data_IF_991063334097
#
_entry.id   IF_991063334097
#
_cell.length_a   1.000
_cell.length_b   1.000
_cell.length_c   1.000
_cell.angle_alpha   90.00
_cell.angle_beta   90.00
_cell.angle_gamma   90.00
#
_symmetry.space_group_name_H-M   'P 1'
#
loop_
_entity.id
_entity.type
_entity.pdbx_description
1 polymer ?
#
# COMPACT_ATOMS: atom_id res chain seq x y z
N UNK A 1 3.20 -1.93 -16.09
CA UNK A 1 3.07 -2.73 -15.09
C UNK A 1 1.98 -3.74 -15.14
N UNK A 2 2.62 -5.29 -14.69
CA UNK A 2 1.65 -5.89 -14.83
C UNK A 2 0.80 -6.76 -13.58
N UNK A 3 -0.20 -6.99 -13.42
CA UNK A 3 -0.55 -8.27 -12.05
C UNK A 3 -2.04 -9.17 -12.37
N UNK A 4 -1.96 -9.90 -11.64
CA UNK A 4 -3.00 -10.40 -11.60
C UNK A 4 -3.74 -11.32 -10.27
N UNK A 5 -4.36 -11.25 -10.44
CA UNK A 5 -5.26 -12.15 -9.13
C UNK A 5 -6.87 -13.51 -9.68
N UNK A 6 -6.76 -14.36 -8.73
CA UNK A 6 -7.73 -15.19 -8.90
C UNK A 6 -8.88 -15.13 -9.41
N UNK A 7 -9.59 -13.89 -9.35
CA UNK A 7 -10.65 -13.60 -9.09
C UNK A 7 -10.77 -11.69 -9.64
N UNK A 8 -11.93 -11.92 -10.69
CA UNK A 8 -12.36 -10.63 -11.18
C UNK A 8 -12.56 -9.50 -10.38
N UNK A 9 -11.76 -8.40 -10.35
CA UNK A 9 -12.17 -7.56 -9.52
C UNK A 9 -12.91 -6.03 -9.84
N UNK A 10 -13.60 -5.06 -9.39
CA UNK A 10 -13.53 -3.57 -9.63
C UNK A 10 -11.83 -2.97 -9.75
N UNK A 11 -11.22 -3.76 -8.68
CA UNK A 11 -9.59 -2.94 -8.94
C UNK A 11 -8.93 -3.12 -9.89
N UNK A 12 -8.82 -4.63 -10.59
CA UNK A 12 -8.43 -5.08 -11.70
C UNK A 12 -9.20 -4.25 -12.84
N UNK A 13 -10.32 -4.10 -12.87
CA UNK A 13 -10.72 -3.04 -13.72
C UNK A 13 -10.62 -1.91 -14.16
N UNK A 14 -10.12 -1.18 -12.78
CA UNK A 14 -9.66 -0.27 -12.89
C UNK A 14 -8.02 0.21 -13.39
N UNK A 15 -7.37 -0.94 -12.66
CA UNK A 15 -5.52 -0.28 -13.03
C UNK A 15 -6.06 -1.30 -14.35
N UNK A 16 -6.55 -1.81 -15.21
CA UNK A 16 -6.79 -2.12 -16.78
C UNK A 16 -7.06 -1.15 -17.48
N UNK A 17 -7.66 0.06 -17.28
CA UNK A 17 -8.08 1.35 -17.78
C UNK A 17 -6.97 2.05 -17.56
N UNK A 18 -5.94 2.37 -16.46
CA UNK A 18 -4.76 2.93 -16.21
C UNK A 18 -3.71 2.37 -17.24
N UNK A 19 -3.91 0.80 -17.89
CA UNK A 19 -2.75 0.50 -18.92
C UNK A 19 -1.80 -0.75 -18.38
N UNK A 20 -2.46 -0.99 -17.04
CA UNK A 20 -1.74 -2.40 -16.76
C UNK A 20 -2.47 -3.42 -17.63
N UNK A 21 -1.14 -4.36 -17.35
CA UNK A 21 -1.64 -5.78 -18.07
C UNK A 21 -2.23 -6.90 -17.00
N UNK A 22 -3.26 -7.21 -16.96
CA UNK A 22 -4.06 -8.01 -16.23
C UNK A 22 -3.61 -9.48 -16.30
N UNK A 23 -3.73 -10.02 -16.01
CA UNK A 23 -3.83 -11.69 -16.01
C UNK A 23 -5.07 -12.41 -15.06
N UNK A 24 -5.59 -13.11 -15.09
CA UNK A 24 -6.31 -13.95 -14.31
C UNK A 24 -5.81 -15.38 -13.69
N UNK A 25 -5.57 -15.50 -12.91
CA UNK A 25 -5.15 -16.80 -11.74
C UNK A 25 -3.60 -16.83 -12.07
N UNK A 26 -3.09 -17.91 -11.37
CA UNK A 26 -1.74 -17.66 -11.15
C UNK A 26 -0.49 -18.57 -12.15
N UNK A 27 -0.09 -18.01 -12.34
CA UNK A 27 0.69 -19.13 -13.71
C UNK A 27 2.61 -18.24 -13.57
N UNK A 28 3.57 -19.15 -13.36
CA UNK A 28 5.14 -18.68 -13.48
C UNK A 28 5.32 -18.02 -14.34
N UNK A 29 4.95 -17.92 -15.59
CA UNK A 29 5.15 -17.11 -17.06
C UNK A 29 4.80 -15.23 -16.65
N UNK A 30 4.08 -15.18 -15.80
CA UNK A 30 3.05 -13.78 -15.37
C UNK A 30 4.89 -12.92 -14.64
N UNK A 31 5.45 -13.70 -14.20
CA UNK A 31 7.00 -12.61 -14.01
C UNK A 31 8.14 -12.67 -14.83
N UNK A 32 7.54 -13.23 -15.82
CA UNK A 32 9.19 -13.52 -16.76
C UNK A 32 9.75 -12.38 -17.83
N UNK A 33 9.22 -10.97 -17.36
CA UNK A 33 9.42 -10.37 -17.80
C UNK A 33 9.64 -9.35 -17.29
N UNK A 34 9.64 -9.62 -15.75
CA UNK A 34 9.54 -8.48 -14.42
C UNK A 34 10.57 -8.28 -13.65
N UNK A 35 10.97 -6.72 -13.63
CA UNK A 35 12.48 -6.30 -12.63
C UNK A 35 12.28 -6.37 -11.06
N UNK A 36 10.69 -6.54 -11.27
CA UNK A 36 11.20 -6.98 -9.47
C UNK A 36 8.76 -7.74 -9.13
N UNK A 37 8.65 -8.30 -8.30
CA UNK A 37 7.92 -8.91 -7.72
C UNK A 37 7.07 -7.83 -6.96
N UNK A 38 5.95 -7.62 -6.31
CA UNK A 38 5.63 -7.35 -5.06
C UNK A 38 4.31 -8.09 -5.07
N UNK A 39 4.15 -8.84 -3.82
CA UNK A 39 3.34 -9.62 -3.16
C UNK A 39 2.56 -9.05 -2.07
N UNK A 40 1.59 -9.28 -1.89
CA UNK A 40 0.33 -9.29 -0.08
C UNK A 40 1.11 -10.14 0.68
N UNK A 41 0.91 -9.95 2.20
CA UNK A 41 1.48 -10.68 3.04
C UNK A 41 0.52 -11.86 2.88
N UNK A 42 1.75 -13.03 3.30
CA UNK A 42 1.03 -14.13 3.56
C UNK A 42 1.13 -14.75 2.43
N UNK A 43 1.74 -14.69 1.58
CA UNK A 43 1.76 -15.67 0.35
C UNK A 43 2.37 -16.87 0.27
N UNK A 44 1.85 -17.94 0.12
CA UNK A 44 2.34 -19.31 0.09
C UNK A 44 3.64 -19.64 -0.69
N UNK A 45 4.30 -20.63 0.25
CA UNK A 45 5.99 -20.82 -0.06
C UNK A 45 6.41 -21.14 -1.54
N UNK A 46 4.95 -22.07 -2.13
CA UNK A 46 5.38 -22.79 -3.27
C UNK A 46 4.35 -22.09 -4.50
N UNK A 47 3.66 -20.33 -4.00
CA UNK A 47 3.03 -19.76 -4.99
C UNK A 47 3.65 -19.95 -6.40
N UNK A 48 3.34 -19.98 -7.50
CA UNK A 48 4.12 -20.48 -8.98
C UNK A 48 4.69 -19.61 -9.27
N UNK A 49 4.09 -18.18 -9.24
CA UNK A 49 5.40 -16.85 -9.46
C UNK A 49 6.45 -16.50 -8.41
N UNK A 50 5.98 -16.85 -7.31
CA UNK A 50 7.30 -16.70 -6.23
C UNK A 50 8.42 -17.38 -6.39
N UNK A 51 8.44 -18.96 -6.90
CA UNK A 51 9.46 -19.46 -6.68
C UNK A 51 10.03 -19.41 -8.35
N UNK A 52 9.27 -19.07 -9.36
CA UNK A 52 9.86 -18.55 -10.49
C UNK A 52 10.39 -17.27 -10.00
N UNK A 53 10.33 -16.64 -9.61
CA UNK A 53 11.16 -15.18 -9.00
C UNK A 53 12.31 -15.27 -8.41
N UNK A 54 12.30 -16.30 -7.69
CA UNK A 54 13.63 -16.62 -6.89
C UNK A 54 14.24 -17.31 -8.04
N UNK A 55 13.55 -18.40 -8.09
CA UNK A 55 14.95 -19.29 -9.38
C UNK A 55 15.54 -18.47 -10.45
N UNK A 56 14.98 -17.17 -10.70
CA UNK A 56 15.20 -16.44 -11.51
C UNK A 56 16.51 -15.35 -10.63
N UNK A 57 16.13 -14.88 -9.92
CA UNK A 57 16.81 -14.35 -9.19
C UNK A 57 16.17 -12.64 -9.37
N UNK A 58 14.46 -12.98 -9.90
CA UNK A 58 13.83 -11.21 -9.39
C UNK A 58 13.86 -10.67 -8.35
N UNK A 59 13.85 -9.69 -8.10
CA UNK A 59 13.86 -8.87 -6.42
C UNK A 59 11.82 -9.42 -6.27
N UNK A 60 12.11 -10.39 -4.67
CA UNK A 60 10.59 -10.08 -4.03
C UNK A 60 10.37 -9.01 -3.33
N UNK A 61 9.76 -8.27 -3.49
CA UNK A 61 9.09 -7.26 -2.34
C UNK A 61 7.72 -7.38 -1.84
N UNK A 62 7.64 -7.21 -0.17
CA UNK A 62 6.36 -7.56 0.34
C UNK A 62 5.69 -5.89 0.02
N UNK A 63 4.23 -6.26 -0.24
CA UNK A 63 3.30 -4.90 -0.55
C UNK A 63 4.23 -3.37 0.32
N UNK A 64 4.11 -3.90 1.30
CA UNK A 64 4.73 -2.61 2.36
C UNK A 64 5.64 -2.05 2.42
N UNK A 65 6.82 -3.04 1.72
CA UNK A 65 8.23 -2.52 1.62
C UNK A 65 8.20 -1.78 -0.21
N UNK A 66 7.69 -1.98 -0.86
CA UNK A 66 6.88 -1.42 -2.03
C UNK A 66 6.68 0.01 -1.76
N UNK A 67 5.58 0.14 -1.27
CA UNK A 67 4.56 1.33 -0.65
C UNK A 67 6.01 2.39 0.01
N UNK A 68 6.84 1.84 1.14
CA UNK A 68 7.87 2.60 1.71
C UNK A 68 8.79 2.73 1.15
N UNK A 69 9.10 2.11 0.16
CA UNK A 69 9.83 2.68 -0.70
C UNK A 69 9.87 3.41 -1.99
N UNK A 70 8.58 4.07 -1.84
CA UNK A 70 8.24 5.11 -2.87
C UNK A 70 7.75 6.08 -1.82
N UNK A 71 7.19 6.18 -1.10
CA UNK A 71 6.63 7.36 -0.40
C UNK A 71 7.66 7.95 0.86
N UNK A 72 8.68 6.84 1.23
CA UNK A 72 9.62 7.75 1.87
C UNK A 72 11.03 9.04 1.00
N UNK A 73 10.47 8.72 0.00
CA UNK A 73 11.46 9.90 -1.04
C UNK A 73 11.13 11.40 -1.12
N UNK A 74 10.30 11.18 -0.36
CA UNK A 74 9.23 12.69 -0.37
C UNK A 74 8.87 13.07 0.97
N UNK A 75 8.28 13.71 1.16
CA UNK A 75 7.41 14.75 2.62
C UNK A 75 6.20 13.88 3.01
N UNK A 76 6.15 13.43 3.92
CA UNK A 76 5.43 11.72 4.64
C UNK A 76 4.58 12.19 5.89
N UNK A 77 3.19 12.61 5.36
CA UNK A 77 2.60 12.68 6.65
C UNK A 77 1.85 10.95 6.77
N UNK A 78 1.84 10.42 7.73
CA UNK A 78 1.36 8.92 8.49
C UNK A 78 0.36 9.59 9.16
N UNK A 79 -0.72 8.78 8.64
CA UNK A 79 -2.01 8.91 9.37
C UNK A 79 -2.10 7.63 10.43
N UNK A 80 -1.93 7.17 11.48
CA UNK A 80 -2.12 5.64 12.43
C UNK A 80 -3.41 5.92 13.26
N UNK A 81 -3.56 5.11 14.15
CA UNK A 81 -4.24 5.03 15.12
C UNK A 81 -5.42 3.55 15.04
N UNK A 82 -6.03 2.65 16.07
CA UNK A 82 -7.14 1.86 16.07
C UNK A 82 -8.39 2.84 15.33
N UNK A 83 -8.62 3.24 14.97
CA UNK A 83 -10.11 3.89 14.39
C UNK A 83 -9.71 5.41 13.75
N UNK A 84 -10.53 6.09 12.61
CA UNK A 84 -10.58 6.60 12.13
C UNK A 84 -9.70 7.35 11.26
N UNK A 85 -8.49 6.32 10.70
CA UNK A 85 -7.61 6.55 9.97
C UNK A 85 -7.93 6.92 8.49
N UNK A 86 -8.80 6.24 7.59
CA UNK A 86 -8.79 6.25 6.68
C UNK A 86 -9.45 7.51 6.30
N UNK A 87 -10.54 8.23 6.98
CA UNK A 87 -11.15 9.39 7.14
C UNK A 87 -10.23 10.43 7.40
N UNK A 88 -9.71 10.71 8.55
CA UNK A 88 -8.52 11.61 8.37
C UNK A 88 -7.78 11.98 7.18
N UNK A 89 -7.24 10.59 6.74
CA UNK A 89 -6.24 10.93 5.89
C UNK A 89 -6.73 10.94 4.45
N UNK A 90 -7.58 10.74 3.78
CA UNK A 90 -8.70 11.11 3.32
C UNK A 90 -8.99 12.90 3.53
N UNK A 91 -9.24 13.38 4.41
CA UNK A 91 -9.93 14.86 4.54
C UNK A 91 -8.28 16.17 4.37
N UNK A 92 -7.48 14.86 5.07
CA UNK A 92 -6.17 15.90 4.95
C UNK A 92 -5.60 15.76 3.65
N UNK A 93 -5.81 14.29 3.06
CA UNK A 93 -5.55 14.52 1.50
C UNK A 93 -5.74 16.21 0.78
N UNK A 94 -7.61 16.15 0.98
CA UNK A 94 -8.74 16.84 0.35
C UNK A 94 -8.32 18.22 0.76
N UNK A 95 -7.33 18.98 2.06
CA UNK A 95 -7.46 19.83 2.28
C UNK A 95 -6.11 20.58 2.04
N UNK A 96 -4.91 19.57 1.86
CA UNK A 96 -4.27 19.87 1.18
C UNK A 96 -3.94 20.33 -0.57
N UNK A 97 -4.93 19.57 -1.06
CA UNK A 97 -4.91 19.61 -2.27
C UNK A 97 -5.96 21.03 -2.84
N UNK A 98 -6.61 21.54 -1.67
CA UNK A 98 -7.59 22.43 -1.82
C UNK A 98 -6.60 23.89 -1.68
N UNK A 99 -5.55 23.36 -1.16
CA UNK A 99 -4.61 24.68 -0.83
C UNK A 99 -3.50 24.15 -1.67
N UNK A 100 -3.75 24.12 -2.96
CA UNK A 100 -3.05 24.07 -3.75
C UNK A 100 -1.47 23.52 -3.75
N UNK A 101 -1.61 22.26 -2.85
CA UNK A 101 0.24 21.37 -2.64
C UNK A 101 0.08 20.66 -3.26
N UNK A 102 -1.23 19.73 -3.55
CA UNK A 102 -0.82 18.87 -4.37
C UNK A 102 -0.63 17.59 -3.98
N UNK A 103 -0.68 17.18 -3.17
CA UNK A 103 -0.13 15.58 -2.44
C UNK A 103 -1.03 14.66 -2.97
N UNK A 104 -0.11 13.29 -3.22
CA UNK A 104 -0.72 12.21 -3.33
C UNK A 104 -1.19 11.65 -2.53
N UNK A 105 -2.43 11.16 -2.02
CA UNK A 105 -3.09 10.18 -0.76
C UNK A 105 -3.32 9.16 -0.91
N UNK A 106 -3.55 8.53 -0.26
CA UNK A 106 -3.31 6.33 0.04
C UNK A 106 -4.29 6.29 1.33
N UNK A 107 -4.74 5.32 0.89
CA UNK A 107 -5.64 4.91 2.11
C UNK A 107 -6.53 3.47 1.89
N UNK A 108 -6.53 2.85 3.07
CA UNK A 108 -7.07 1.36 2.74
C UNK A 108 -8.00 0.93 2.36
N UNK A 109 -9.01 2.49 2.09
CA UNK A 109 -10.52 1.79 1.93
C UNK A 109 -10.15 2.91 -0.05
N UNK A 110 -11.78 2.25 -0.74
CA UNK A 110 -12.09 3.72 -1.59
C UNK A 110 -12.83 4.48 -0.67
N UNK A 111 -12.35 5.69 -1.72
CA UNK A 111 -12.53 7.05 -1.40
C UNK A 111 -13.24 7.56 -2.89
N UNK A 112 -14.44 7.26 -2.90
CA UNK A 112 -15.65 7.95 -3.84
C UNK A 112 -15.31 9.19 -5.04
N UNK A 113 -15.30 9.87 -4.19
CA UNK A 113 -14.36 11.36 -4.86
C UNK A 113 -12.99 11.04 -5.56
N UNK A 114 -12.26 9.81 -5.41
CA UNK A 114 -10.80 9.73 -5.86
C UNK A 114 -11.51 8.72 -7.17
N UNK A 115 -12.66 7.93 -6.96
CA UNK A 115 -12.71 7.13 -7.71
C UNK A 115 -11.58 5.97 -7.65
N UNK A 116 -11.20 5.71 -5.98
CA UNK A 116 -10.47 4.58 -5.64
C UNK A 116 -9.70 4.83 -4.40
N UNK A 117 -8.80 4.41 -4.37
CA UNK A 117 -7.96 4.00 -3.09
C UNK A 117 -6.87 5.10 -3.05
N UNK A 118 -6.48 5.82 -4.34
CA UNK A 118 -5.51 6.68 -4.25
C UNK A 118 -5.75 7.91 -5.41
N UNK A 119 -5.49 9.12 -4.59
CA UNK A 119 -5.41 10.40 -5.28
C UNK A 119 -3.41 10.25 -5.45
N UNK A 120 -3.60 10.75 -6.89
CA UNK A 120 -2.69 11.21 -7.18
C UNK A 120 -2.49 12.69 -7.54
N UNK A 121 -1.52 13.34 -6.70
CA UNK A 121 -0.75 14.31 -7.07
C UNK A 121 0.02 14.93 -7.75
N UNK A 122 1.24 15.98 -7.98
CA UNK A 122 1.87 16.36 -8.60
C UNK A 122 3.26 16.81 -7.71
N UNK A 123 3.81 16.32 -6.72
CA UNK A 123 5.04 16.85 -5.73
C UNK A 123 5.07 15.35 -4.88
N UNK A 124 6.18 15.94 -4.10
CA UNK A 124 6.39 14.69 -3.05
C UNK A 124 6.12 14.59 -2.04
N UNK A 125 5.09 15.31 -1.63
CA UNK A 125 4.17 15.56 -0.26
C UNK A 125 2.98 13.96 -0.56
N UNK A 126 2.82 12.95 0.58
CA UNK A 126 2.29 11.97 0.44
C UNK A 126 1.79 12.34 1.80
N UNK A 127 0.09 11.58 1.71
CA UNK A 127 -0.70 11.45 2.74
C UNK A 127 -1.20 10.34 2.60
N UNK A 128 -0.69 9.02 4.00
CA UNK A 128 -0.52 7.52 3.51
C UNK A 128 -1.56 6.82 5.02
N UNK A 129 -2.56 6.22 4.91
CA UNK A 129 -3.09 5.65 6.29
C UNK A 129 -2.15 4.75 6.12
N UNK A 130 -1.45 4.56 7.83
CA UNK A 130 -0.53 3.84 8.55
C UNK A 130 -1.02 2.96 9.26
N UNK A 131 -1.37 1.87 8.90
CA UNK A 131 -1.82 0.24 9.29
C UNK A 131 -0.87 -0.29 10.17
N UNK A 132 -1.04 -0.57 11.27
CA UNK A 132 -0.33 -1.91 12.01
C UNK A 132 -0.51 -3.18 11.84
N UNK A 133 -1.21 -3.35 10.81
CA UNK A 133 -0.98 -4.79 9.99
C UNK A 133 -0.33 -4.84 9.27
N UNK A 134 0.47 -6.49 9.77
CA UNK A 134 1.85 -7.12 9.05
C UNK A 134 3.05 -6.42 9.13
N UNK A 135 3.46 -5.09 10.19
CA UNK A 135 4.16 -3.98 10.49
C UNK A 135 4.78 -3.16 9.23
N UNK A 136 3.45 -3.25 8.43
CA UNK A 136 3.80 -2.35 7.36
C UNK A 136 3.99 -0.66 7.62
N UNK A 137 3.42 -0.61 9.35
CA UNK A 137 4.00 0.63 9.30
C UNK A 137 5.67 0.68 9.85
N UNK A 138 6.25 0.26 10.15
CA UNK A 138 8.13 -0.40 10.00
C UNK A 138 8.36 0.33 9.16
N UNK A 139 7.41 0.23 7.56
CA UNK A 139 8.45 0.66 6.49
C UNK A 139 8.38 1.94 6.14
N UNK A 140 7.56 2.71 7.01
CA UNK A 140 7.19 4.26 6.73
C UNK A 140 8.46 5.36 7.65
N UNK A 141 8.94 6.60 6.88
CA UNK A 141 9.67 6.89 7.51
C UNK A 141 9.17 8.53 7.72
N UNK A 142 7.53 8.42 8.44
CA UNK A 142 7.00 10.00 7.95
C UNK A 142 7.69 11.02 9.03
N UNK A 143 7.59 12.26 7.84
CA UNK A 143 7.93 13.95 8.85
C UNK A 143 7.16 14.36 9.36
N UNK A 144 5.66 13.36 9.73
CA UNK A 144 4.63 13.93 10.78
C UNK A 144 3.89 12.61 10.94
N UNK A 145 3.73 12.24 11.94
CA UNK A 145 3.05 10.96 12.00
C UNK A 145 1.28 11.78 13.03
N UNK A 146 0.58 11.01 12.88
CA UNK A 146 -1.18 11.47 13.09
C UNK A 146 -1.45 10.56 14.15
N UNK A 147 -1.43 10.09 15.43
CA UNK A 147 -2.22 9.47 15.63
C UNK A 147 -3.39 9.66 16.27
N UNK A 148 -4.52 9.07 15.92
CA UNK A 148 -5.92 9.37 16.01
C UNK A 148 -6.49 8.69 17.33
N UNK A 149 -6.23 7.58 17.88
CA UNK A 149 -6.46 6.81 18.69
C UNK A 149 -5.44 5.77 19.22
N UNK A 150 -5.76 5.22 20.79
CA UNK A 150 -4.95 4.19 20.74
C UNK A 150 -5.91 3.19 21.78
N UNK A 151 -6.10 1.76 20.80
CA UNK A 151 -6.61 1.51 21.56
C UNK A 151 -6.24 0.02 21.94
N UNK A 152 -6.48 -0.98 22.88
CA UNK A 152 -5.81 -2.37 22.86
C UNK A 152 -5.89 -3.43 22.58
N UNK A 153 -6.30 -2.89 21.10
CA UNK A 153 -7.15 -3.94 20.10
C UNK A 153 -6.43 -5.06 19.49
N UNK A 154 -4.90 -4.43 19.37
CA UNK A 154 -4.09 -5.36 18.56
C UNK A 154 -2.52 -5.75 19.37
N UNK A 155 -2.94 -5.90 20.75
CA UNK A 155 -2.08 -6.90 21.31
C UNK A 155 -1.51 -8.01 21.14
N UNK A 156 -2.25 -8.81 20.20
CA UNK A 156 -2.00 -10.00 19.44
C UNK A 156 -0.42 -9.68 18.54
N UNK A 157 -0.24 -8.13 18.21
CA UNK A 157 0.59 -7.90 16.96
C UNK A 157 2.17 -7.95 17.88
N UNK A 158 2.12 -7.05 18.81
CA UNK A 158 2.92 -6.23 20.11
C UNK A 158 3.18 -6.98 21.23
N UNK A 159 2.61 -8.03 21.90
CA UNK A 159 2.80 -8.85 22.93
C UNK A 159 2.27 -7.46 24.14
N UNK A 160 3.03 -7.72 25.17
CA UNK A 160 2.30 -6.34 26.69
C UNK A 160 3.22 -4.96 26.26
N UNK A 161 2.57 -4.44 27.22
CA UNK A 161 2.45 -2.72 27.16
C UNK A 161 4.14 -2.14 26.98
N UNK A 162 4.82 -3.29 27.16
CA UNK A 162 6.45 -2.54 27.33
C UNK A 162 7.08 -2.93 26.03
N UNK A 163 6.23 -3.36 25.17
CA UNK A 163 6.91 -3.71 23.22
C UNK A 163 6.46 -2.24 22.75
N UNK A 164 6.03 -1.18 23.21
CA UNK A 164 5.28 0.23 22.43
C UNK A 164 6.34 1.18 22.71
#
# INVERSE_FOLDING_TARGET
>A
MSGCDVKDSISLQDLARLGARISLGHAPAHVDDATALVMTSAVAADHPELVRARARGIPVLKRAQALGAWVNQGRLVAVAGTHGKTTTTAMATEVLSFARREPTGLVGGRVSGWGGNLLMGKGDLFVVEADEYDRSFLTLTPDVAVVTNLEADHLDVYGDLEGV
#
